data_IF_725423832454
#
_entry.id   IF_725423832454
#
_cell.length_a   1.000
_cell.length_b   1.000
_cell.length_c   1.000
_cell.angle_alpha   90.00
_cell.angle_beta   90.00
_cell.angle_gamma   90.00
#
_symmetry.space_group_name_H-M   'P 1'
#
loop_
_entity.id
_entity.type
_entity.pdbx_description
1 polymer ?
2 non-polymer ?
3 water ?
#
# COMPACT_ATOMS: atom_id res chain seq x y z
N UNK A 2 13.53 6.09 27.37
CA UNK A 2 13.20 4.85 28.13
C UNK A 2 13.43 3.58 27.27
N UNK A 3 13.88 2.51 27.90
CA UNK A 3 14.31 1.34 27.13
C UNK A 3 13.22 0.75 26.22
N UNK A 4 13.60 0.32 25.02
CA UNK A 4 12.71 -0.44 24.16
C UNK A 4 13.46 -1.49 23.43
N UNK A 5 12.89 -2.67 23.36
CA UNK A 5 13.40 -3.67 22.42
C UNK A 5 12.25 -4.53 21.90
N UNK A 6 12.50 -5.16 20.76
CA UNK A 6 11.49 -5.92 20.07
C UNK A 6 11.45 -7.37 20.57
N UNK A 7 10.24 -7.88 20.65
CA UNK A 7 10.01 -9.27 20.91
C UNK A 7 10.67 -10.15 19.83
N UNK A 8 11.06 -11.36 20.22
CA UNK A 8 11.66 -12.31 19.35
C UNK A 8 10.90 -12.60 18.06
N UNK A 9 9.58 -12.68 18.13
CA UNK A 9 8.79 -12.90 16.91
C UNK A 9 8.84 -11.77 15.90
N UNK A 10 9.03 -10.54 16.39
CA UNK A 10 9.23 -9.38 15.53
C UNK A 10 10.59 -9.41 14.88
N UNK A 11 11.63 -9.73 15.65
CA UNK A 11 12.98 -9.86 15.11
C UNK A 11 13.14 -11.08 14.14
N UNK A 12 12.26 -12.07 14.24
CA UNK A 12 12.31 -13.21 13.32
C UNK A 12 12.00 -12.89 11.85
N UNK A 13 11.51 -11.68 11.57
CA UNK A 13 11.48 -11.19 10.18
C UNK A 13 12.86 -10.89 9.55
N UNK A 14 13.88 -10.66 10.37
CA UNK A 14 15.21 -10.33 9.91
C UNK A 14 16.19 -11.48 10.08
N UNK A 15 17.26 -11.47 9.30
CA UNK A 15 18.44 -12.31 9.64
C UNK A 15 18.98 -11.91 11.01
N UNK A 16 19.36 -12.90 11.85
CA UNK A 16 19.83 -12.60 13.22
C UNK A 16 20.88 -11.51 13.23
N UNK A 17 20.66 -10.52 14.09
CA UNK A 17 21.62 -9.41 14.23
C UNK A 17 21.74 -8.43 13.08
N UNK A 18 20.80 -8.44 12.13
CA UNK A 18 20.86 -7.52 10.99
C UNK A 18 19.56 -6.72 10.93
N UNK A 19 19.45 -5.74 10.03
CA UNK A 19 18.15 -5.12 9.69
C UNK A 19 17.65 -5.58 8.32
N UNK A 20 18.11 -6.77 7.88
CA UNK A 20 17.80 -7.25 6.55
C UNK A 20 16.71 -8.27 6.65
N UNK A 21 15.61 -7.99 5.97
CA UNK A 21 14.49 -8.93 5.94
C UNK A 21 14.91 -10.27 5.34
N UNK A 22 14.61 -11.35 6.05
CA UNK A 22 14.80 -12.72 5.52
C UNK A 22 14.16 -12.79 4.12
N UNK A 23 14.88 -13.31 3.16
CA UNK A 23 14.38 -13.35 1.80
C UNK A 23 14.78 -14.61 1.02
N UNK A 24 13.99 -14.86 -0.03
CA UNK A 24 14.13 -16.08 -0.77
C UNK A 24 15.42 -16.05 -1.59
N UNK A 25 16.00 -14.87 -1.83
CA UNK A 25 17.23 -14.77 -2.61
C UNK A 25 18.46 -14.94 -1.75
N UNK A 26 18.31 -14.97 -0.42
CA UNK A 26 19.49 -15.13 0.44
C UNK A 26 20.38 -13.91 0.41
N UNK A 27 19.79 -12.76 0.06
CA UNK A 27 20.51 -11.50 0.04
C UNK A 27 20.65 -10.89 1.45
N UNK A 28 21.88 -10.79 1.95
CA UNK A 28 22.15 -10.33 3.32
C UNK A 28 22.30 -8.82 3.50
N UNK A 29 22.63 -8.11 2.43
CA UNK A 29 22.80 -6.66 2.43
C UNK A 29 21.48 -5.92 2.32
N UNK A 30 21.21 -4.97 3.23
CA UNK A 30 19.95 -4.20 3.25
C UNK A 30 19.72 -3.43 1.97
N UNK A 31 20.76 -2.72 1.55
CA UNK A 31 20.67 -1.87 0.34
C UNK A 31 20.44 -2.75 -0.91
N UNK A 32 21.14 -3.89 -0.95
CA UNK A 32 21.09 -4.77 -2.11
C UNK A 32 19.71 -5.43 -2.23
N UNK A 33 19.14 -5.81 -1.08
CA UNK A 33 17.80 -6.37 -1.04
C UNK A 33 16.82 -5.35 -1.52
N UNK A 34 16.89 -4.13 -1.00
CA UNK A 34 15.95 -3.07 -1.33
C UNK A 34 15.92 -2.80 -2.83
N UNK A 35 17.10 -2.60 -3.42
CA UNK A 35 17.24 -2.39 -4.87
C UNK A 35 16.66 -3.52 -5.68
N UNK A 36 16.85 -4.74 -5.21
CA UNK A 36 16.38 -5.91 -5.96
C UNK A 36 14.88 -6.08 -5.87
N UNK A 37 14.31 -5.80 -4.70
CA UNK A 37 12.88 -5.72 -4.54
C UNK A 37 12.26 -4.70 -5.48
N UNK A 38 12.87 -3.52 -5.62
CA UNK A 38 12.30 -2.51 -6.50
C UNK A 38 12.34 -3.00 -7.93
N UNK A 39 13.47 -3.58 -8.35
CA UNK A 39 13.59 -4.08 -9.71
C UNK A 39 12.58 -5.16 -10.03
N UNK A 40 12.47 -6.15 -9.16
CA UNK A 40 11.49 -7.22 -9.35
C UNK A 40 10.06 -6.66 -9.48
N UNK A 41 9.64 -5.82 -8.53
CA UNK A 41 8.32 -5.21 -8.50
C UNK A 41 7.96 -4.39 -9.79
N UNK A 42 8.89 -3.62 -10.31
CA UNK A 42 8.66 -2.90 -11.55
C UNK A 42 8.43 -3.82 -12.74
N UNK A 43 9.24 -4.85 -12.85
CA UNK A 43 9.01 -5.86 -13.86
C UNK A 43 7.56 -6.37 -13.80
N UNK A 44 7.06 -6.62 -12.58
CA UNK A 44 5.70 -7.16 -12.38
C UNK A 44 4.66 -6.12 -12.74
N UNK A 45 4.89 -4.88 -12.32
CA UNK A 45 3.99 -3.74 -12.66
C UNK A 45 3.84 -3.68 -14.18
N UNK A 46 4.94 -3.86 -14.89
CA UNK A 46 4.90 -3.92 -16.34
C UNK A 46 4.01 -4.99 -16.91
N UNK A 47 4.06 -6.20 -16.37
CA UNK A 47 3.22 -7.34 -16.81
C UNK A 47 1.73 -6.99 -16.60
N UNK A 48 1.44 -6.43 -15.43
CA UNK A 48 0.06 -6.13 -15.04
C UNK A 48 -0.64 -5.19 -16.01
N UNK A 49 0.14 -4.49 -16.84
CA UNK A 49 -0.44 -3.50 -17.76
C UNK A 49 -1.26 -4.25 -18.82
N UNK A 50 -0.82 -5.44 -19.25
CA UNK A 50 -1.57 -6.22 -20.27
C UNK A 50 -2.37 -7.39 -19.69
N UNK A 51 -2.56 -7.37 -18.36
CA UNK A 51 -3.45 -8.33 -17.68
C UNK A 51 -4.82 -7.72 -17.43
N UNK A 52 -5.85 -8.57 -17.41
CA UNK A 52 -7.18 -8.05 -17.27
C UNK A 52 -7.37 -7.50 -15.89
N UNK A 53 -8.30 -6.57 -15.79
CA UNK A 53 -8.73 -6.06 -14.50
C UNK A 53 -9.59 -7.11 -13.81
N UNK A 54 -9.62 -7.15 -12.48
CA UNK A 54 -10.51 -8.11 -11.81
C UNK A 54 -11.95 -7.62 -11.86
N UNK A 55 -12.89 -8.48 -11.55
CA UNK A 55 -14.28 -8.04 -11.37
C UNK A 55 -14.49 -7.31 -10.05
N UNK A 56 -13.77 -7.72 -9.03
CA UNK A 56 -13.99 -7.18 -7.69
C UNK A 56 -12.70 -6.69 -7.14
N UNK A 57 -12.69 -5.41 -6.77
CA UNK A 57 -11.61 -4.86 -6.03
C UNK A 57 -11.89 -5.13 -4.52
N UNK A 58 -11.07 -5.99 -3.93
CA UNK A 58 -11.16 -6.28 -2.52
C UNK A 58 -9.74 -6.63 -1.97
N UNK A 59 -9.69 -6.87 -0.67
CA UNK A 59 -8.48 -7.34 -0.01
C UNK A 59 -7.92 -8.63 -0.63
N UNK A 60 -8.78 -9.47 -1.21
CA UNK A 60 -8.23 -10.65 -1.85
C UNK A 60 -7.39 -10.24 -3.05
N UNK A 61 -7.86 -9.28 -3.82
CA UNK A 61 -7.09 -8.82 -4.96
C UNK A 61 -5.83 -8.10 -4.44
N UNK A 62 -5.95 -7.38 -3.33
CA UNK A 62 -4.80 -6.64 -2.83
C UNK A 62 -3.70 -7.65 -2.42
N UNK A 63 -4.12 -8.75 -1.78
CA UNK A 63 -3.16 -9.83 -1.39
C UNK A 63 -2.52 -10.52 -2.61
N UNK A 64 -3.35 -10.78 -3.63
CA UNK A 64 -2.92 -11.32 -4.90
C UNK A 64 -1.80 -10.43 -5.48
N UNK A 65 -2.07 -9.13 -5.56
CA UNK A 65 -1.08 -8.18 -6.07
C UNK A 65 0.23 -8.15 -5.25
N UNK A 66 0.12 -8.19 -3.92
CA UNK A 66 1.32 -8.21 -3.09
C UNK A 66 2.16 -9.46 -3.36
N UNK A 67 1.49 -10.61 -3.49
CA UNK A 67 2.15 -11.89 -3.84
C UNK A 67 2.85 -11.76 -5.21
N UNK A 68 2.18 -11.18 -6.20
CA UNK A 68 2.83 -10.93 -7.49
C UNK A 68 4.08 -10.06 -7.41
N UNK A 69 3.94 -8.96 -6.67
CA UNK A 69 4.98 -7.95 -6.57
C UNK A 69 6.21 -8.42 -5.81
N UNK A 70 6.02 -9.23 -4.77
CA UNK A 70 7.08 -9.56 -3.80
C UNK A 70 7.30 -11.05 -3.58
N UNK A 71 6.68 -11.89 -4.38
CA UNK A 71 6.68 -13.32 -4.18
C UNK A 71 8.03 -13.92 -4.49
N UNK A 72 8.74 -13.33 -5.45
CA UNK A 72 10.11 -13.78 -5.67
C UNK A 72 11.06 -13.51 -4.50
N UNK A 73 10.74 -12.49 -3.71
CA UNK A 73 11.60 -12.08 -2.59
C UNK A 73 11.24 -12.63 -1.23
N UNK A 74 9.94 -12.62 -0.90
CA UNK A 74 9.48 -12.97 0.45
C UNK A 74 8.52 -14.14 0.53
N UNK A 75 8.84 -15.09 1.42
CA UNK A 75 7.98 -16.21 1.74
C UNK A 75 6.59 -15.75 2.13
N UNK A 76 6.50 -14.56 2.74
CA UNK A 76 5.26 -14.06 3.32
C UNK A 76 4.52 -13.13 2.36
N UNK A 77 5.00 -12.95 1.12
CA UNK A 77 4.24 -12.10 0.16
C UNK A 77 2.80 -12.61 0.02
N UNK A 78 1.84 -11.71 0.08
CA UNK A 78 0.42 -12.04 0.06
C UNK A 78 -0.22 -12.28 1.42
N UNK A 79 0.61 -12.45 2.45
CA UNK A 79 0.11 -12.77 3.77
C UNK A 79 0.03 -11.49 4.54
N UNK A 80 -1.00 -11.33 5.38
CA UNK A 80 -1.11 -10.10 6.18
C UNK A 80 -0.40 -10.29 7.53
N UNK A 81 0.14 -9.18 8.02
CA UNK A 81 1.05 -9.20 9.16
C UNK A 81 0.40 -9.51 10.52
N UNK A 82 -0.92 -9.51 10.61
CA UNK A 82 -1.60 -9.94 11.83
C UNK A 82 -1.40 -11.43 12.14
N UNK A 83 -1.16 -12.23 11.11
CA UNK A 83 -1.09 -13.66 11.29
C UNK A 83 0.34 -14.04 11.63
N UNK A 84 0.50 -14.97 12.54
CA UNK A 84 1.79 -15.59 12.78
C UNK A 84 2.29 -16.22 11.51
N UNK A 85 3.51 -15.88 11.13
CA UNK A 85 4.07 -16.40 9.89
C UNK A 85 5.17 -17.47 10.11
N UNK A 86 4.92 -18.67 9.58
CA UNK A 86 5.86 -19.78 9.73
C UNK A 86 6.87 -19.78 8.57
N UNK A 87 8.09 -19.36 8.83
CA UNK A 87 9.18 -19.41 7.83
C UNK A 87 9.64 -20.84 7.61
N UNK A 88 10.18 -21.08 6.43
CA UNK A 88 10.80 -22.37 6.14
C UNK A 88 11.94 -22.69 7.11
N UNK A 89 12.59 -21.67 7.68
CA UNK A 89 13.65 -21.93 8.65
C UNK A 89 13.20 -22.45 10.03
N UNK A 90 11.88 -22.52 10.24
CA UNK A 90 11.30 -23.00 11.48
C UNK A 90 10.96 -21.92 12.49
N UNK A 91 11.29 -20.65 12.18
CA UNK A 91 10.93 -19.56 13.08
C UNK A 91 9.55 -19.07 12.74
N UNK A 92 8.93 -18.42 13.72
CA UNK A 92 7.60 -17.86 13.55
C UNK A 92 7.70 -16.39 13.85
N UNK A 93 7.13 -15.60 12.96
CA UNK A 93 7.28 -14.17 13.00
C UNK A 93 5.93 -13.51 13.08
N UNK A 94 5.97 -12.30 13.62
CA UNK A 94 4.77 -11.54 13.85
C UNK A 94 5.09 -10.06 13.89
N UNK A 95 4.14 -9.25 13.46
CA UNK A 95 4.33 -7.81 13.51
C UNK A 95 3.04 -7.11 13.86
N UNK A 96 2.60 -7.23 15.09
CA UNK A 96 1.29 -6.60 15.47
C UNK A 96 1.30 -5.05 15.37
N UNK A 97 2.43 -4.44 15.71
CA UNK A 97 2.53 -3.00 15.78
C UNK A 97 3.57 -2.46 14.80
N UNK A 98 3.16 -1.44 14.05
CA UNK A 98 4.00 -0.72 13.10
C UNK A 98 3.67 0.76 13.17
N UNK A 99 4.67 1.60 13.06
CA UNK A 99 4.45 3.00 13.17
C UNK A 99 5.18 3.73 12.09
N UNK A 100 4.93 5.03 11.99
CA UNK A 100 5.66 5.91 11.07
C UNK A 100 7.01 6.15 11.72
N UNK A 101 8.10 5.79 11.01
CA UNK A 101 9.42 5.99 11.62
C UNK A 101 9.60 7.44 12.11
N UNK A 102 10.21 7.62 13.29
CA UNK A 102 10.44 8.93 13.88
C UNK A 102 9.25 9.53 14.62
N UNK A 103 8.14 8.78 14.74
CA UNK A 103 6.92 9.30 15.36
C UNK A 103 6.41 8.31 16.38
N UNK A 104 5.31 8.67 17.01
CA UNK A 104 4.58 7.74 17.85
C UNK A 104 3.22 7.60 17.20
N UNK A 105 3.18 7.57 15.85
CA UNK A 105 1.95 7.47 15.10
C UNK A 105 1.84 6.07 14.48
N UNK A 106 0.87 5.27 14.94
CA UNK A 106 0.80 3.85 14.54
C UNK A 106 -0.20 3.61 13.43
N UNK A 107 0.14 2.66 12.58
CA UNK A 107 -0.81 2.00 11.69
C UNK A 107 -1.73 1.11 12.55
N UNK A 108 -2.68 0.51 11.91
CA UNK A 108 -3.60 -0.38 12.59
C UNK A 108 -2.85 -1.48 13.35
N UNK A 109 -3.36 -1.78 14.52
CA UNK A 109 -2.87 -2.91 15.29
C UNK A 109 -3.28 -4.21 14.59
N UNK A 110 -2.41 -5.20 14.64
CA UNK A 110 -2.69 -6.49 14.00
C UNK A 110 -4.04 -7.05 14.39
N UNK A 111 -4.44 -6.87 15.65
CA UNK A 111 -5.74 -7.32 16.16
C UNK A 111 -6.97 -6.78 15.44
N UNK A 112 -6.80 -5.74 14.65
CA UNK A 112 -7.89 -5.04 13.94
C UNK A 112 -7.75 -5.20 12.43
N UNK A 113 -6.65 -5.78 11.94
CA UNK A 113 -6.43 -5.77 10.48
C UNK A 113 -7.55 -6.55 9.75
N UNK A 114 -7.95 -7.73 10.26
CA UNK A 114 -8.97 -8.49 9.57
C UNK A 114 -10.29 -7.74 9.49
N UNK A 115 -10.70 -7.19 10.63
CA UNK A 115 -11.91 -6.40 10.68
C UNK A 115 -11.86 -5.17 9.73
N UNK A 116 -10.73 -4.49 9.75
CA UNK A 116 -10.55 -3.29 8.95
C UNK A 116 -10.55 -3.60 7.45
N UNK A 117 -9.89 -4.66 7.05
CA UNK A 117 -9.93 -5.10 5.65
C UNK A 117 -11.35 -5.50 5.20
N UNK A 118 -12.07 -6.17 6.10
CA UNK A 118 -13.49 -6.43 5.85
C UNK A 118 -14.26 -5.13 5.61
N UNK A 119 -14.00 -4.13 6.44
CA UNK A 119 -14.71 -2.82 6.31
C UNK A 119 -14.34 -2.14 4.96
N UNK A 120 -13.07 -2.15 4.62
CA UNK A 120 -12.59 -1.70 3.31
C UNK A 120 -13.37 -2.41 2.20
N UNK A 121 -13.46 -3.75 2.28
CA UNK A 121 -14.12 -4.52 1.26
C UNK A 121 -15.59 -4.10 1.15
N UNK A 122 -16.23 -3.91 2.29
CA UNK A 122 -17.65 -3.59 2.29
C UNK A 122 -17.93 -2.20 1.70
N UNK A 123 -17.03 -1.23 1.91
CA UNK A 123 -17.22 0.12 1.34
C UNK A 123 -17.15 0.01 -0.21
N UNK A 124 -16.14 -0.65 -0.73
CA UNK A 124 -16.05 -0.90 -2.15
C UNK A 124 -17.25 -1.65 -2.71
N UNK A 125 -17.77 -2.64 -1.98
CA UNK A 125 -18.86 -3.44 -2.53
C UNK A 125 -20.10 -2.59 -2.55
N UNK A 126 -20.35 -1.83 -1.48
CA UNK A 126 -21.55 -0.99 -1.39
C UNK A 126 -21.56 0.10 -2.48
N UNK A 127 -20.41 0.39 -3.06
CA UNK A 127 -20.30 1.42 -4.10
C UNK A 127 -19.90 0.89 -5.46
N UNK A 128 -20.04 -0.42 -5.67
CA UNK A 128 -19.68 -1.08 -6.90
C UNK A 128 -18.32 -0.70 -7.47
N UNK A 129 -17.30 -0.78 -6.61
CA UNK A 129 -15.93 -0.48 -6.99
C UNK A 129 -15.76 0.99 -7.50
N UNK A 130 -16.62 1.91 -7.04
CA UNK A 130 -16.55 3.35 -7.40
C UNK A 130 -16.83 3.63 -8.90
N UNK A 131 -17.58 2.73 -9.48
CA UNK A 131 -18.05 2.81 -10.87
C UNK A 131 -19.18 3.79 -10.98
N UNK A 132 -19.35 4.37 -12.16
CA UNK A 132 -20.47 5.28 -12.38
C UNK A 132 -20.41 6.64 -11.69
N UNK A 133 -19.21 7.12 -11.33
CA UNK A 133 -19.07 8.38 -10.57
C UNK A 133 -18.50 9.48 -11.46
N UNK A 134 -18.84 10.72 -11.15
CA UNK A 134 -18.11 11.89 -11.68
C UNK A 134 -16.64 11.86 -11.20
N UNK A 135 -15.75 12.60 -11.84
CA UNK A 135 -14.35 12.68 -11.36
C UNK A 135 -14.27 13.25 -9.93
N UNK A 136 -15.12 14.22 -9.64
CA UNK A 136 -15.26 14.80 -8.30
C UNK A 136 -15.64 13.80 -7.20
N UNK A 137 -16.64 12.96 -7.45
CA UNK A 137 -17.05 11.97 -6.47
C UNK A 137 -16.03 10.85 -6.40
N UNK A 138 -15.47 10.46 -7.55
CA UNK A 138 -14.43 9.45 -7.59
C UNK A 138 -13.22 9.93 -6.76
N UNK A 139 -12.79 11.17 -6.90
CA UNK A 139 -11.69 11.65 -6.07
C UNK A 139 -12.05 11.63 -4.57
N UNK A 140 -13.22 12.11 -4.22
CA UNK A 140 -13.63 12.17 -2.81
C UNK A 140 -13.58 10.77 -2.22
N UNK A 141 -14.14 9.77 -2.93
CA UNK A 141 -14.27 8.44 -2.36
C UNK A 141 -12.92 7.72 -2.34
N UNK A 142 -12.11 7.94 -3.37
CA UNK A 142 -10.76 7.34 -3.37
C UNK A 142 -9.86 7.95 -2.31
N UNK A 143 -9.94 9.24 -2.07
CA UNK A 143 -9.15 9.86 -0.99
C UNK A 143 -9.43 9.18 0.35
N UNK A 144 -10.72 8.99 0.66
CA UNK A 144 -11.10 8.34 1.92
C UNK A 144 -10.64 6.86 2.02
N UNK A 145 -10.92 6.10 0.95
CA UNK A 145 -10.52 4.70 0.88
C UNK A 145 -9.02 4.49 0.88
N UNK A 146 -8.31 5.31 0.11
CA UNK A 146 -6.85 5.29 0.13
C UNK A 146 -6.19 5.65 1.48
N UNK A 147 -6.69 6.68 2.15
CA UNK A 147 -6.24 6.98 3.52
C UNK A 147 -6.52 5.81 4.46
N UNK A 148 -7.66 5.16 4.30
CA UNK A 148 -8.04 4.09 5.18
C UNK A 148 -7.06 2.91 4.96
N UNK A 149 -6.85 2.49 3.72
CA UNK A 149 -5.96 1.41 3.45
C UNK A 149 -4.51 1.75 3.88
N UNK A 150 -4.05 2.98 3.63
CA UNK A 150 -2.73 3.43 4.08
C UNK A 150 -2.63 3.22 5.61
N UNK A 151 -3.64 3.64 6.35
CA UNK A 151 -3.64 3.46 7.80
C UNK A 151 -3.57 2.01 8.22
N UNK A 152 -4.28 1.14 7.48
CA UNK A 152 -4.26 -0.30 7.79
C UNK A 152 -2.86 -0.94 7.66
N UNK A 153 -2.17 -0.67 6.54
CA UNK A 153 -0.82 -1.13 6.30
C UNK A 153 -0.76 -2.62 6.64
N UNK A 154 -1.56 -3.43 5.94
CA UNK A 154 -1.77 -4.79 6.32
C UNK A 154 -0.59 -5.78 6.11
N UNK A 155 0.41 -5.43 5.32
CA UNK A 155 1.60 -6.30 5.08
C UNK A 155 2.83 -5.93 5.92
N UNK A 156 3.75 -6.89 6.12
CA UNK A 156 4.99 -6.55 6.80
C UNK A 156 5.73 -5.40 6.13
N UNK A 157 5.73 -5.39 4.81
CA UNK A 157 6.38 -4.34 4.05
C UNK A 157 5.80 -4.39 2.62
N UNK A 158 6.08 -3.35 1.81
CA UNK A 158 5.58 -3.36 0.46
C UNK A 158 4.15 -2.80 0.37
N UNK A 159 3.68 -2.23 1.45
CA UNK A 159 2.34 -1.65 1.46
C UNK A 159 2.06 -0.56 0.48
N UNK A 160 2.97 0.40 0.41
CA UNK A 160 2.78 1.54 -0.44
C UNK A 160 2.77 1.10 -1.92
N UNK A 161 3.70 0.23 -2.31
CA UNK A 161 3.82 -0.18 -3.69
C UNK A 161 2.55 -0.89 -4.12
N UNK A 162 2.05 -1.79 -3.29
CA UNK A 162 0.82 -2.49 -3.64
C UNK A 162 -0.46 -1.61 -3.69
N UNK A 163 -0.62 -0.73 -2.73
CA UNK A 163 -1.75 0.18 -2.71
C UNK A 163 -1.77 1.11 -3.90
N UNK A 164 -0.60 1.56 -4.39
CA UNK A 164 -0.53 2.35 -5.60
C UNK A 164 -1.10 1.61 -6.81
N UNK A 165 -0.62 0.40 -7.09
CA UNK A 165 -1.10 -0.32 -8.28
C UNK A 165 -2.58 -0.70 -8.11
N UNK A 166 -2.98 -1.06 -6.91
CA UNK A 166 -4.40 -1.39 -6.62
C UNK A 166 -5.28 -0.21 -7.01
N UNK A 167 -4.89 1.00 -6.58
CA UNK A 167 -5.72 2.14 -6.88
C UNK A 167 -5.65 2.61 -8.35
N UNK A 168 -4.54 2.35 -9.01
CA UNK A 168 -4.41 2.66 -10.44
C UNK A 168 -5.35 1.73 -11.25
N UNK A 169 -5.37 0.44 -10.89
CA UNK A 169 -6.27 -0.54 -11.51
C UNK A 169 -7.76 -0.22 -11.20
N UNK A 170 -8.02 0.18 -9.95
CA UNK A 170 -9.37 0.60 -9.57
C UNK A 170 -9.85 1.78 -10.39
N UNK A 171 -9.02 2.81 -10.56
CA UNK A 171 -9.40 3.94 -11.35
C UNK A 171 -9.61 3.58 -12.85
N UNK A 172 -8.71 2.80 -13.42
CA UNK A 172 -8.89 2.35 -14.80
C UNK A 172 -10.26 1.67 -14.97
N UNK A 173 -10.61 0.81 -14.03
CA UNK A 173 -11.86 0.05 -14.13
C UNK A 173 -13.11 0.91 -14.01
N UNK A 174 -12.96 2.03 -13.29
CA UNK A 174 -14.03 2.97 -12.99
C UNK A 174 -14.15 4.10 -14.03
N UNK A 175 -13.28 4.11 -15.03
CA UNK A 175 -13.35 5.07 -16.10
C UNK A 175 -12.62 6.37 -15.78
N UNK A 176 -11.73 6.35 -14.81
CA UNK A 176 -10.90 7.51 -14.52
C UNK A 176 -9.43 7.08 -14.67
N UNK A 177 -8.52 7.87 -14.14
CA UNK A 177 -7.11 7.51 -14.19
C UNK A 177 -6.40 8.06 -13.00
N UNK A 178 -5.58 7.19 -12.40
CA UNK A 178 -4.64 7.62 -11.38
C UNK A 178 -3.25 7.17 -11.83
N UNK A 179 -2.25 8.02 -11.63
CA UNK A 179 -0.87 7.68 -11.92
C UNK A 179 0.08 8.24 -10.88
N UNK A 180 0.45 7.39 -9.94
CA UNK A 180 1.29 7.81 -8.85
C UNK A 180 2.69 8.26 -9.30
N UNK A 181 3.16 7.80 -10.47
CA UNK A 181 4.48 8.18 -11.00
C UNK A 181 4.59 9.66 -11.45
N UNK A 182 3.47 10.36 -11.52
CA UNK A 182 3.41 11.79 -11.86
C UNK A 182 4.08 12.70 -10.82
N UNK A 183 4.15 12.25 -9.56
CA UNK A 183 4.73 13.08 -8.47
C UNK A 183 5.85 12.31 -7.82
N UNK A 184 6.60 12.96 -6.92
CA UNK A 184 7.72 12.30 -6.27
C UNK A 184 7.28 11.45 -5.09
N UNK A 185 8.12 10.49 -4.76
CA UNK A 185 8.04 9.80 -3.47
C UNK A 185 7.79 10.76 -2.30
N UNK A 186 8.58 11.84 -2.18
CA UNK A 186 8.45 12.77 -1.03
C UNK A 186 7.01 13.31 -0.92
N UNK A 187 6.43 13.66 -2.07
CA UNK A 187 5.09 14.22 -2.13
C UNK A 187 4.01 13.19 -1.72
N UNK A 188 4.14 11.98 -2.22
CA UNK A 188 3.29 10.92 -1.83
C UNK A 188 3.36 10.64 -0.33
N UNK A 189 4.57 10.49 0.20
CA UNK A 189 4.72 10.16 1.61
C UNK A 189 4.31 11.31 2.56
N UNK A 190 4.50 12.55 2.13
CA UNK A 190 3.96 13.70 2.88
C UNK A 190 2.44 13.68 2.98
N UNK A 191 1.76 13.38 1.87
CA UNK A 191 0.30 13.23 1.95
C UNK A 191 -0.12 12.07 2.86
N UNK A 192 0.58 10.95 2.77
CA UNK A 192 0.22 9.78 3.56
C UNK A 192 0.48 10.04 5.04
N UNK A 193 1.64 10.61 5.35
CA UNK A 193 2.00 10.89 6.72
C UNK A 193 1.05 11.98 7.29
N UNK A 194 0.75 13.01 6.51
CA UNK A 194 -0.24 14.01 6.97
C UNK A 194 -1.63 13.45 7.25
N UNK A 195 -2.09 12.53 6.41
CA UNK A 195 -3.39 11.88 6.59
C UNK A 195 -3.47 11.21 7.96
N UNK A 196 -2.37 10.65 8.44
CA UNK A 196 -2.36 10.00 9.76
C UNK A 196 -2.06 10.94 10.91
N UNK A 197 -1.24 11.97 10.64
CA UNK A 197 -0.74 12.87 11.70
C UNK A 197 -1.75 13.98 12.05
N UNK A 198 -2.34 14.58 11.03
CA UNK A 198 -3.22 15.71 11.21
C UNK A 198 -4.65 15.25 11.56
N UNK A 199 -5.58 16.19 11.73
CA UNK A 199 -6.97 15.85 12.12
C UNK A 199 -7.95 16.38 11.13
N UNK A 200 -9.11 15.73 11.12
CA UNK A 200 -10.27 16.22 10.42
C UNK A 200 -10.03 16.67 9.02
N UNK A 201 -10.44 17.92 8.78
CA UNK A 201 -10.50 18.48 7.43
C UNK A 201 -9.08 18.67 6.88
N UNK A 202 -8.13 19.01 7.77
CA UNK A 202 -6.74 19.21 7.36
C UNK A 202 -6.12 17.88 6.87
N UNK A 203 -6.44 16.79 7.54
CA UNK A 203 -5.96 15.45 7.11
C UNK A 203 -6.56 15.01 5.75
N UNK A 204 -7.85 15.23 5.56
CA UNK A 204 -8.51 14.93 4.24
C UNK A 204 -7.87 15.77 3.08
N UNK A 205 -7.63 17.06 3.35
CA UNK A 205 -7.04 17.94 2.33
C UNK A 205 -5.62 17.57 1.93
N UNK A 206 -4.84 17.04 2.88
CA UNK A 206 -3.51 16.56 2.51
C UNK A 206 -3.59 15.53 1.35
N UNK A 207 -4.46 14.56 1.54
CA UNK A 207 -4.56 13.50 0.54
C UNK A 207 -5.32 13.94 -0.72
N UNK A 208 -6.30 14.82 -0.58
CA UNK A 208 -7.04 15.32 -1.75
C UNK A 208 -6.14 16.04 -2.76
N UNK A 209 -5.18 16.85 -2.29
CA UNK A 209 -4.24 17.56 -3.20
C UNK A 209 -3.45 16.57 -4.00
N UNK A 210 -3.00 15.51 -3.34
CA UNK A 210 -2.26 14.43 -4.05
C UNK A 210 -3.13 13.82 -5.13
N UNK A 211 -4.36 13.47 -4.76
CA UNK A 211 -5.27 12.83 -5.71
C UNK A 211 -5.63 13.73 -6.91
N UNK A 212 -5.77 15.02 -6.66
CA UNK A 212 -6.03 15.95 -7.76
C UNK A 212 -4.81 15.98 -8.76
N UNK A 213 -3.62 15.97 -8.22
CA UNK A 213 -2.39 16.04 -8.99
C UNK A 213 -2.15 14.80 -9.88
N UNK A 214 -2.58 13.62 -9.41
CA UNK A 214 -2.25 12.37 -10.10
C UNK A 214 -3.39 11.85 -10.98
N UNK A 215 -4.47 12.63 -11.08
CA UNK A 215 -5.70 12.12 -11.73
C UNK A 215 -6.04 12.85 -13.03
N UNK A 216 -5.00 13.21 -13.77
CA UNK A 216 -5.18 13.96 -15.04
C UNK A 216 -5.95 15.28 -14.91
N UNK A 217 -5.53 16.15 -13.97
CA UNK A 217 -6.25 17.42 -13.76
C UNK A 217 -6.21 18.32 -14.99
N UNK A 218 -5.23 18.07 -15.87
CA UNK A 218 -5.08 18.87 -17.11
C UNK A 218 -6.17 18.65 -18.17
N UNK A 219 -7.10 17.75 -17.88
CA UNK A 219 -8.22 17.48 -18.75
C UNK A 219 -9.11 18.69 -18.94
N UNK A 220 -9.09 19.63 -17.98
CA UNK A 220 -9.87 20.88 -18.10
C UNK A 220 -9.33 21.88 -19.17
N UNK A 221 -8.12 21.62 -19.65
CA UNK A 221 -7.51 22.39 -20.68
C UNK A 221 -8.03 21.90 -22.04
N UNK A 222 -8.76 22.76 -22.70
CA UNK A 222 -9.39 22.37 -23.93
C UNK A 222 -8.52 22.83 -25.07
N UNK A 223 -7.99 21.86 -25.84
CA UNK A 223 -7.12 22.14 -27.02
C UNK A 223 -7.76 21.67 -28.34
N UNK A 224 -9.05 21.94 -28.50
CA UNK A 224 -9.77 21.54 -29.74
C UNK A 224 -9.04 22.00 -31.01
N UNK A 225 -8.49 23.21 -30.99
CA UNK A 225 -7.88 23.74 -32.22
C UNK A 225 -6.46 23.27 -32.56
N UNK A 226 -5.92 22.31 -31.79
CA UNK A 226 -4.66 21.60 -32.15
C UNK A 226 -4.89 20.71 -33.39
X LIG B 1 3.56 1.89 -9.97
X LIG B 1 2.39 1.73 -9.16
X LIG B 1 4.07 3.34 -9.94
X LIG B 1 3.06 4.32 -10.13
#
# INVERSE_FOLDING_TARGET
>A
MAHHHHHHMVLNYFYPGTKTLKNKLGIMGYKQLEKRCKRNAKKVINSLRNEPLPETFDSSYLKYLHKRLFGSAFEWAGYTRDLSFAFDDGTIAQMSMMKIPGTDIYFAHGDKIQENLKEFDEILASKSNLQGLSREDFIEETVKLFSFLNYIHPFRAGNEAVQHIFFEKLAEAAGHKLDFSVVTEERIMRACNDAMALKGEEAHQAMKSLFEDISNPEEVIILRDFFKHIPRVERQRLNDE
>B hetero
1 EDO C1 O1 C2 O2
#
